data_IF_031428018829
#
_entry.id   IF_031428018829
#
_cell.length_a   1.000
_cell.length_b   1.000
_cell.length_c   1.000
_cell.angle_alpha   90.00
_cell.angle_beta   90.00
_cell.angle_gamma   90.00
#
_symmetry.space_group_name_H-M   'P 1'
#
loop_
_entity.id
_entity.type
_entity.pdbx_description
1 polymer ?
#
# COMPACT_ATOMS: atom_id res chain seq x y z
N UNK A 1 53.27 -5.13 23.16
CA UNK A 1 51.95 -4.71 21.90
C UNK A 1 50.99 -4.98 22.55
N UNK A 2 49.73 -3.58 23.32
CA UNK A 2 48.51 -3.71 23.81
C UNK A 2 47.41 -4.47 23.31
N UNK A 3 46.86 -5.26 24.47
CA UNK A 3 45.47 -5.99 24.18
C UNK A 3 44.62 -5.56 25.04
N UNK A 4 43.72 -4.60 24.58
CA UNK A 4 42.71 -4.53 26.10
C UNK A 4 42.11 -3.78 26.73
N UNK A 5 41.19 -2.78 27.33
CA UNK A 5 40.57 -2.55 28.20
C UNK A 5 39.30 -1.96 27.79
N UNK A 6 38.19 -2.56 28.14
CA UNK A 6 37.01 -2.26 28.27
C UNK A 6 36.06 -1.25 28.83
N UNK A 7 35.78 -0.21 28.67
CA UNK A 7 35.58 1.15 28.81
C UNK A 7 33.83 0.67 29.92
N UNK A 8 33.67 1.32 31.23
CA UNK A 8 32.83 0.74 32.08
C UNK A 8 30.83 1.65 31.72
N UNK A 9 30.46 0.89 31.87
CA UNK A 9 28.52 0.97 31.64
C UNK A 9 28.81 2.24 33.38
N UNK A 10 28.23 3.59 33.22
CA UNK A 10 28.18 4.56 33.81
C UNK A 10 27.03 4.24 35.07
N UNK A 11 27.20 3.94 35.91
CA UNK A 11 25.52 3.70 36.84
C UNK A 11 24.41 4.56 37.17
N UNK A 12 23.44 4.22 37.48
CA UNK A 12 22.26 4.74 37.08
C UNK A 12 22.11 5.34 38.55
N UNK A 13 22.56 6.43 39.19
CA UNK A 13 22.02 6.51 40.82
C UNK A 13 20.31 6.66 40.68
N UNK A 14 19.89 6.11 41.70
CA UNK A 14 18.83 5.94 41.58
C UNK A 14 18.52 6.99 43.36
N UNK A 15 17.54 7.99 43.65
CA UNK A 15 17.38 8.63 44.05
C UNK A 15 15.94 8.12 44.92
N UNK A 16 15.63 7.86 46.32
CA UNK A 16 14.54 7.63 46.77
C UNK A 16 13.12 8.74 46.71
N UNK A 17 12.49 8.18 45.49
CA UNK A 17 11.46 8.97 45.37
C UNK A 17 10.33 8.88 46.71
N UNK A 18 9.81 10.33 47.29
CA UNK A 18 8.75 10.33 47.88
C UNK A 18 7.39 9.91 47.61
N UNK A 19 6.21 9.67 48.42
CA UNK A 19 5.27 8.33 47.80
C UNK A 19 4.34 9.67 46.68
N UNK A 20 4.05 10.48 47.05
CA UNK A 20 3.64 11.82 45.75
C UNK A 20 4.35 11.73 44.26
N UNK A 21 6.11 11.65 44.49
CA UNK A 21 6.09 11.73 43.10
C UNK A 21 6.13 10.86 42.39
N UNK A 22 6.11 9.48 42.64
CA UNK A 22 5.90 8.22 42.10
C UNK A 22 4.22 8.16 41.83
N UNK A 23 3.61 8.53 42.26
CA UNK A 23 2.18 8.67 41.82
C UNK A 23 1.91 9.48 40.73
N UNK A 24 2.86 11.03 40.67
CA UNK A 24 2.73 11.53 39.29
C UNK A 24 3.58 11.14 38.57
N UNK A 25 4.53 10.54 38.60
CA UNK A 25 4.94 9.45 37.49
C UNK A 25 4.51 8.61 37.04
N UNK A 26 3.97 7.52 38.01
CA UNK A 26 3.11 6.90 37.24
C UNK A 26 1.76 7.12 36.48
N UNK A 27 1.27 8.50 37.06
CA UNK A 27 0.14 8.66 35.97
C UNK A 27 0.91 9.90 34.81
N UNK A 28 1.69 9.98 34.72
CA UNK A 28 2.29 10.70 33.51
C UNK A 28 2.62 9.76 32.69
N UNK A 29 3.25 8.40 32.77
CA UNK A 29 3.47 7.50 32.40
C UNK A 29 2.39 6.59 31.54
N UNK A 30 1.12 6.58 32.51
CA UNK A 30 -0.08 5.91 32.09
C UNK A 30 -0.83 6.61 31.00
N UNK A 31 -0.86 7.84 31.00
CA UNK A 31 -1.00 9.11 30.16
C UNK A 31 -0.53 9.32 28.81
N UNK A 32 0.85 8.96 28.89
CA UNK A 32 1.84 8.72 27.55
C UNK A 32 1.29 7.14 26.81
N UNK A 33 1.20 6.46 27.69
CA UNK A 33 0.54 5.33 27.12
C UNK A 33 -0.74 5.52 26.11
N UNK A 34 -1.41 6.06 26.99
CA UNK A 34 -2.84 6.01 26.43
C UNK A 34 -3.57 6.56 24.93
N UNK A 35 -1.83 7.53 24.93
CA UNK A 35 -1.93 8.44 23.82
C UNK A 35 -0.81 7.71 22.25
N UNK A 36 -1.13 6.26 22.72
CA UNK A 36 -0.09 5.38 21.47
C UNK A 36 -1.79 4.71 20.65
N UNK A 37 -1.82 5.52 19.48
CA UNK A 37 -2.99 4.91 19.16
C UNK A 37 -2.37 4.31 17.64
N UNK A 38 -3.17 3.14 17.61
CA UNK A 38 -2.12 1.57 16.52
C UNK A 38 -3.05 2.45 15.19
N UNK A 39 -1.82 2.81 14.41
CA UNK A 39 -2.63 3.71 13.15
C UNK A 39 -1.94 2.10 12.44
N UNK A 40 -3.12 1.17 11.51
CA UNK A 40 -2.94 0.65 10.80
C UNK A 40 -3.12 1.86 9.44
N UNK A 41 -1.82 1.83 8.82
CA UNK A 41 -1.65 2.71 7.92
C UNK A 41 -1.69 2.27 6.26
N UNK A 42 -1.68 0.65 5.98
CA UNK A 42 -1.48 -0.22 4.77
C UNK A 42 -3.46 -0.14 4.26
N UNK A 43 -3.74 -0.11 3.38
CA UNK A 43 -5.05 -1.24 3.15
C UNK A 43 -4.91 -2.39 2.59
N UNK A 44 -5.43 -3.22 2.76
CA UNK A 44 -5.57 -4.46 2.72
C UNK A 44 -5.77 -4.67 0.77
N UNK A 45 -5.29 -4.25 0.05
CA UNK A 45 -4.98 -4.49 -1.35
C UNK A 45 -3.73 -4.65 -1.49
N UNK A 46 -4.46 -5.94 -2.23
CA UNK A 46 -2.80 -6.84 -3.01
C UNK A 46 -2.89 -6.85 -4.11
N UNK A 47 -2.48 -5.73 -5.59
CA UNK A 47 -2.33 -5.66 -6.65
C UNK A 47 -0.90 -5.88 -7.06
N UNK A 48 -0.75 -6.58 -8.30
CA UNK A 48 0.45 -6.70 -9.13
C UNK A 48 0.88 -5.85 -10.22
N UNK A 49 1.56 -5.33 -10.29
CA UNK A 49 2.50 -4.21 -11.65
C UNK A 49 1.44 -4.71 -12.63
N UNK A 50 1.35 -6.15 -12.94
CA UNK A 50 0.51 -6.74 -14.30
C UNK A 50 -0.70 -6.37 -14.01
N UNK A 51 -1.21 -6.40 -13.33
CA UNK A 51 -2.65 -5.93 -13.05
C UNK A 51 -2.77 -4.78 -13.08
N UNK A 52 -2.04 -3.75 -12.78
CA UNK A 52 -1.97 -2.03 -13.11
C UNK A 52 -1.84 -1.41 -14.20
N UNK A 53 -0.69 -1.92 -14.97
CA UNK A 53 -0.39 -2.01 -16.35
C UNK A 53 -1.13 -2.07 -17.50
N UNK A 54 -1.73 -1.18 -18.50
CA UNK A 54 -2.88 -1.13 -19.42
C UNK A 54 -3.59 0.10 -19.71
N UNK A 55 -4.47 0.08 -20.56
CA UNK A 55 -5.36 1.32 -20.40
C UNK A 55 -6.53 1.02 -19.68
N UNK A 56 -6.81 2.56 -18.96
CA UNK A 56 -7.86 2.37 -17.90
C UNK A 56 -8.75 3.91 -18.64
N UNK A 57 -10.05 4.38 -18.02
CA UNK A 57 -10.92 5.62 -18.20
C UNK A 57 -10.88 5.86 -16.71
N UNK A 58 -10.26 7.40 -16.83
CA UNK A 58 -10.62 7.83 -15.60
C UNK A 58 -11.71 8.82 -16.02
N UNK A 59 -12.58 9.15 -14.51
CA UNK A 59 -13.77 9.92 -14.84
C UNK A 59 -13.21 10.83 -13.43
N UNK A 60 -13.49 12.06 -13.86
CA UNK A 60 -12.93 13.63 -13.12
C UNK A 60 -14.02 14.20 -13.09
N UNK A 61 -13.99 14.64 -12.02
CA UNK A 61 -14.66 16.05 -11.50
C UNK A 61 -14.53 17.53 -12.06
N UNK A 62 -15.45 18.37 -11.42
CA UNK A 62 -14.53 19.73 -11.86
C UNK A 62 -13.32 20.24 -11.31
N UNK A 63 -12.46 20.83 -11.90
CA UNK A 63 -11.04 21.11 -11.59
C UNK A 63 -11.11 22.71 -10.78
N UNK A 64 -12.08 22.71 -10.13
CA UNK A 64 -12.27 23.88 -9.29
C UNK A 64 -11.70 24.17 -7.93
N UNK A 65 -11.58 22.38 -7.10
CA UNK A 65 -11.25 22.03 -5.91
C UNK A 65 -9.67 22.46 -5.40
N UNK A 66 -10.01 22.89 -3.88
CA UNK A 66 -8.73 23.11 -3.01
C UNK A 66 -7.85 21.66 -2.83
N UNK A 67 -7.20 21.71 -1.80
CA UNK A 67 -6.06 20.91 -1.19
C UNK A 67 -6.42 19.99 -0.23
N UNK A 68 -8.00 20.48 0.05
CA UNK A 68 -9.12 20.23 1.23
C UNK A 68 -10.50 19.36 0.63
N UNK A 69 -9.95 19.21 -0.79
CA UNK A 69 -11.43 18.72 -1.20
C UNK A 69 -11.63 17.39 -0.27
N UNK A 70 -13.18 16.73 -0.07
CA UNK A 70 -13.32 15.63 -0.18
C UNK A 70 -13.52 15.05 -1.03
N UNK A 71 -13.10 13.41 -1.49
CA UNK A 71 -13.14 12.54 -2.19
C UNK A 71 -14.12 11.43 -1.65
N UNK A 72 -14.34 11.49 -0.74
CA UNK A 72 -15.32 10.26 -0.46
C UNK A 72 -16.45 10.12 -1.00
N UNK A 73 -16.92 10.36 -1.48
CA UNK A 73 -17.97 10.06 -3.15
C UNK A 73 -17.61 11.12 -4.07
N UNK A 74 -17.42 10.69 -5.35
CA UNK A 74 -17.29 11.64 -6.56
C UNK A 74 -17.81 12.33 -6.87
N UNK A 75 -18.66 12.60 -6.95
CA UNK A 75 -20.08 13.82 -7.28
C UNK A 75 -20.28 13.87 -8.59
N UNK A 76 -20.43 15.36 -9.42
CA UNK A 76 -20.86 15.21 -10.64
C UNK A 76 -19.74 15.12 -11.84
N UNK A 77 -19.62 13.97 -12.98
CA UNK A 77 -18.68 13.97 -13.76
C UNK A 77 -18.24 15.24 -14.46
N UNK A 78 -16.95 15.52 -14.73
CA UNK A 78 -17.14 16.98 -15.58
C UNK A 78 -16.42 16.50 -17.00
N UNK A 79 -15.30 15.75 -16.52
CA UNK A 79 -14.30 14.82 -17.53
C UNK A 79 -14.04 13.44 -17.29
N UNK A 80 -13.92 12.87 -18.75
CA UNK A 80 -13.64 11.57 -18.98
C UNK A 80 -11.99 11.36 -19.71
N UNK A 81 -11.36 10.74 -19.48
CA UNK A 81 -9.90 10.71 -19.87
C UNK A 81 -9.29 8.95 -19.95
N UNK A 82 -9.20 8.99 -21.19
CA UNK A 82 -8.26 7.20 -21.64
C UNK A 82 -6.68 7.71 -21.20
N UNK A 83 -5.65 6.93 -20.44
CA UNK A 83 -4.39 6.85 -20.32
C UNK A 83 -4.36 5.11 -20.60
N UNK A 84 -3.02 5.14 -20.87
CA UNK A 84 -2.67 3.92 -21.36
C UNK A 84 -1.53 4.10 -20.45
N UNK A 85 -0.86 3.17 -19.44
CA UNK A 85 0.07 3.11 -18.64
C UNK A 85 0.83 1.79 -18.86
N UNK A 86 2.29 2.00 -19.61
CA UNK A 86 3.14 1.01 -20.45
C UNK A 86 4.55 0.93 -19.44
N UNK A 87 5.04 0.04 -19.70
CA UNK A 87 6.40 -0.33 -18.93
C UNK A 87 7.46 0.32 -19.42
N UNK A 88 8.35 1.11 -19.00
CA UNK A 88 8.16 0.50 -17.60
C UNK A 88 7.41 1.29 -16.86
N UNK A 89 7.59 2.56 -17.04
CA UNK A 89 6.96 3.80 -16.29
C UNK A 89 6.26 4.85 -17.11
N UNK A 90 5.85 4.85 -18.10
CA UNK A 90 4.80 5.73 -19.09
C UNK A 90 3.81 5.67 -19.24
N UNK A 91 3.19 6.86 -19.21
CA UNK A 91 1.61 7.11 -19.27
C UNK A 91 1.35 8.19 -20.58
N UNK A 92 0.70 7.55 -21.55
CA UNK A 92 0.23 8.36 -22.51
C UNK A 92 -1.24 8.55 -22.31
N UNK A 93 -2.31 9.46 -23.31
CA UNK A 93 -2.83 10.20 -23.21
C UNK A 93 -3.27 9.65 -24.46
N UNK A 94 -5.02 9.83 -24.75
CA UNK A 94 -5.70 9.68 -26.39
C UNK A 94 -5.22 10.69 -26.95
N UNK A 95 -3.94 12.35 -27.09
CA UNK A 95 -3.63 13.06 -27.52
C UNK A 95 -2.34 12.63 -27.88
N UNK A 96 -1.82 12.05 -27.01
CA UNK A 96 -0.10 11.76 -27.82
C UNK A 96 0.60 12.38 -26.43
N UNK A 97 0.34 13.17 -25.48
CA UNK A 97 0.43 13.75 -24.21
C UNK A 97 1.30 12.43 -23.77
N UNK A 98 2.60 12.67 -23.13
CA UNK A 98 3.31 11.74 -22.35
C UNK A 98 3.33 12.01 -20.93
N UNK A 99 3.73 11.39 -20.12
CA UNK A 99 3.65 11.46 -18.66
C UNK A 99 4.32 10.04 -17.69
N UNK A 100 4.60 10.00 -16.59
CA UNK A 100 5.21 9.23 -15.91
C UNK A 100 4.19 8.36 -14.92
N UNK A 101 4.05 7.20 -14.84
CA UNK A 101 3.12 6.24 -13.73
C UNK A 101 4.32 5.59 -12.75
N UNK A 102 4.15 5.49 -11.67
CA UNK A 102 4.43 4.38 -10.76
C UNK A 102 3.35 4.03 -9.98
N UNK A 103 3.84 2.16 -9.41
CA UNK A 103 2.67 1.24 -8.45
C UNK A 103 3.42 1.76 -7.37
N UNK A 104 2.70 2.27 -6.35
CA UNK A 104 2.40 2.14 -4.70
C UNK A 104 2.61 1.00 -4.09
N UNK A 105 3.34 0.18 -4.23
CA UNK A 105 3.48 -1.02 -3.32
C UNK A 105 2.46 -1.93 -4.19
N UNK A 106 1.46 -2.32 -3.64
CA UNK A 106 0.66 -3.07 -4.17
C UNK A 106 -1.06 -2.25 -3.44
N UNK A 107 -0.44 -1.47 -3.28
CA UNK A 107 -2.14 -0.46 -2.34
C UNK A 107 -2.70 0.21 -3.74
N UNK A 108 -2.42 0.78 -4.31
CA UNK A 108 -2.36 2.02 -5.95
C UNK A 108 -1.15 2.65 -6.65
N UNK A 109 -1.80 3.59 -7.29
CA UNK A 109 -0.68 4.10 -8.64
C UNK A 109 -1.35 5.72 -8.23
N UNK A 110 0.20 6.19 -9.00
CA UNK A 110 0.44 7.47 -9.16
C UNK A 110 0.63 7.51 -10.39
N UNK A 111 -0.73 8.15 -11.40
CA UNK A 111 -0.33 9.18 -13.24
C UNK A 111 0.26 10.36 -12.48
N UNK A 112 2.19 10.61 -12.83
CA UNK A 112 2.14 11.94 -13.09
C UNK A 112 2.77 12.97 -14.11
N UNK A 113 2.78 13.74 -14.01
CA UNK A 113 2.68 15.01 -14.93
C UNK A 113 2.14 14.71 -16.23
N UNK A 114 0.86 14.13 -16.37
CA UNK A 114 0.28 13.49 -17.55
C UNK A 114 -0.78 15.31 -17.97
N UNK A 115 -0.04 15.64 -19.19
CA UNK A 115 -1.11 16.97 -19.50
C UNK A 115 -0.93 18.19 -18.25
N UNK A 116 -0.27 18.59 -17.46
CA UNK A 116 0.01 19.21 -16.44
C UNK A 116 -0.65 18.76 -15.24
N UNK A 117 -1.02 17.78 -14.89
CA UNK A 117 -1.95 17.16 -13.89
C UNK A 117 -0.74 15.99 -13.89
N UNK A 118 -1.47 15.13 -12.29
CA UNK A 118 -0.99 14.19 -11.54
C UNK A 118 -2.54 13.36 -11.27
N UNK A 119 -2.25 12.16 -11.03
CA UNK A 119 -3.96 11.48 -10.34
C UNK A 119 -3.25 10.68 -9.11
N UNK A 120 -3.97 10.53 -8.32
CA UNK A 120 -3.19 9.34 -7.30
C UNK A 120 -4.73 8.99 -6.78
N UNK A 121 -4.48 7.38 -6.96
CA UNK A 121 -5.68 6.31 -6.13
C UNK A 121 -5.31 4.93 -5.65
N UNK A 122 -6.01 4.57 -4.53
CA UNK A 122 -5.74 3.30 -4.02
C UNK A 122 -6.76 2.13 -4.97
N UNK A 123 -6.00 0.78 -5.41
CA UNK A 123 -6.44 0.12 -5.53
C UNK A 123 -8.09 -0.51 -4.77
N UNK A 124 -9.14 -0.75 -5.67
CA UNK A 124 -10.22 -1.51 -4.93
C UNK A 124 -10.27 -2.48 -4.37
N UNK A 125 -11.12 -2.78 -2.91
CA UNK A 125 -11.22 -4.01 -2.63
C UNK A 125 -12.36 -4.31 -1.58
N UNK A 126 -12.50 -5.27 -1.12
CA UNK A 126 -14.01 -5.75 -0.48
C UNK A 126 -13.44 -6.49 0.61
N UNK A 127 -13.76 -6.08 1.91
CA UNK A 127 -13.44 -7.09 2.85
C UNK A 127 -14.85 -7.68 3.03
N UNK A 128 -14.35 -9.29 3.31
CA UNK A 128 -15.32 -10.33 3.92
C UNK A 128 -14.70 -10.91 4.84
N UNK A 129 -15.57 -11.79 5.51
CA UNK A 129 -15.51 -12.14 7.42
C UNK A 129 -13.76 -12.85 7.53
N UNK A 130 -13.45 -13.87 6.53
CA UNK A 130 -11.88 -13.99 6.92
C UNK A 130 -11.46 -14.23 5.59
N UNK A 131 -11.51 -13.13 4.51
CA UNK A 131 -10.68 -13.01 3.40
C UNK A 131 -11.32 -11.39 2.89
N UNK A 132 -10.22 -10.60 2.18
CA UNK A 132 -10.11 -9.70 1.03
C UNK A 132 -10.14 -10.16 -0.04
N UNK A 133 -10.52 -9.47 -0.59
CA UNK A 133 -11.07 -9.15 -2.08
C UNK A 133 -10.78 -7.96 -3.01
N UNK A 134 -9.42 -8.29 -3.64
CA UNK A 134 -8.43 -7.04 -4.29
C UNK A 134 -9.40 -7.11 -5.90
N UNK A 135 -9.60 -5.51 -6.43
CA UNK A 135 -10.35 -5.93 -7.90
C UNK A 135 -9.54 -4.45 -7.88
N UNK A 136 -8.17 -5.36 -8.76
CA UNK A 136 -6.96 -4.33 -9.38
C UNK A 136 -7.19 -3.99 -10.75
N UNK A 137 -8.54 -4.13 -11.12
CA UNK A 137 -9.27 -3.18 -12.17
C UNK A 137 -9.86 -2.03 -11.82
N UNK A 138 -9.84 -1.83 -10.80
CA UNK A 138 -10.72 -0.68 -10.14
C UNK A 138 -9.94 0.25 -9.04
N UNK A 139 -10.29 1.65 -9.38
CA UNK A 139 -9.63 2.13 -8.11
C UNK A 139 -10.99 2.77 -6.73
N UNK A 140 -10.18 2.90 -5.69
CA UNK A 140 -11.46 3.70 -5.12
C UNK A 140 -11.69 5.49 -5.88
N UNK A 141 -12.51 6.17 -4.99
CA UNK A 141 -11.95 7.84 -5.57
C UNK A 141 -10.57 8.20 -4.70
N UNK A 142 -9.95 8.59 -6.10
CA UNK A 142 -8.65 9.28 -5.60
C UNK A 142 -8.48 10.64 -5.88
N UNK A 143 -7.00 11.58 -5.89
CA UNK A 143 -7.21 12.68 -5.81
C UNK A 143 -6.49 13.22 -6.98
N UNK A 144 -6.60 13.86 -7.85
CA UNK A 144 -5.89 14.65 -9.18
C UNK A 144 -5.84 16.20 -8.93
N UNK A 145 -5.20 16.78 -9.27
CA UNK A 145 -3.96 18.12 -9.07
C UNK A 145 -3.33 18.21 -10.16
N UNK A 146 -3.44 19.47 -10.52
CA UNK A 146 -2.34 20.26 -11.39
C UNK A 146 -0.99 20.55 -11.12
N UNK A 147 0.21 20.48 -11.53
CA UNK A 147 1.25 20.92 -11.58
C UNK A 147 1.11 22.16 -10.13
N UNK A 148 0.63 23.24 -10.07
CA UNK A 148 0.74 24.39 -9.41
C UNK A 148 0.04 24.01 -8.26
N UNK A 149 -0.46 23.01 -7.82
CA UNK A 149 -0.88 22.19 -6.48
C UNK A 149 -2.23 23.13 -5.71
N UNK A 150 -3.23 23.56 -7.14
CA UNK A 150 -4.11 24.59 -6.84
C UNK A 150 -5.23 24.02 -7.09
N UNK A 151 -5.56 23.60 -8.29
CA UNK A 151 -6.42 22.97 -8.91
C UNK A 151 -6.50 21.74 -8.89
N UNK A 152 -7.54 21.19 -7.94
CA UNK A 152 -7.91 19.67 -6.98
C UNK A 152 -9.24 19.41 -7.80
N UNK A 153 -9.26 18.06 -7.55
CA UNK A 153 -10.46 17.19 -8.38
C UNK A 153 -10.47 15.64 -7.94
N UNK A 154 -11.89 15.11 -7.60
CA UNK A 154 -11.54 13.93 -7.43
C UNK A 154 -11.80 13.48 -8.59
N UNK A 155 -11.08 11.75 -8.86
CA UNK A 155 -11.55 10.99 -9.67
C UNK A 155 -11.72 9.42 -9.45
N UNK A 156 -12.41 8.56 -10.22
CA UNK A 156 -11.77 7.06 -10.35
C UNK A 156 -11.38 6.61 -11.46
N UNK A 157 -10.73 5.66 -11.42
CA UNK A 157 -10.59 4.79 -13.01
C UNK A 157 -10.79 3.38 -13.00
N UNK A 158 -11.40 3.12 -14.04
CA UNK A 158 -11.42 1.48 -14.17
C UNK A 158 -10.85 1.48 -15.76
N UNK A 159 -10.21 0.23 -15.69
CA UNK A 159 -9.13 -0.74 -16.41
C UNK A 159 -10.52 -1.10 -17.64
N UNK A 160 -10.42 -0.80 -19.00
CA UNK A 160 -10.44 -1.25 -19.86
C UNK A 160 -10.80 -2.55 -20.12
N UNK A 161 -9.88 -3.45 -19.77
CA UNK A 161 -9.62 -4.51 -19.78
C UNK A 161 -9.96 -5.87 -18.45
N UNK A 162 -10.80 -6.62 -18.90
CA UNK A 162 -11.28 -7.42 -17.54
C UNK A 162 -10.02 -7.86 -16.86
N UNK A 163 -9.95 -7.63 -15.37
CA UNK A 163 -8.63 -8.10 -14.36
C UNK A 163 -9.46 -9.40 -13.48
N UNK A 164 -9.09 -10.61 -13.68
CA UNK A 164 -9.81 -11.44 -12.30
C UNK A 164 -9.39 -11.00 -10.94
N UNK A 165 -10.74 -10.78 -10.08
CA UNK A 165 -10.21 -10.55 -8.74
C UNK A 165 -9.56 -11.10 -8.07
N UNK A 166 -8.85 -10.60 -6.78
CA UNK A 166 -7.49 -11.67 -5.91
C UNK A 166 -7.92 -11.53 -4.65
N UNK A 167 -8.46 -12.69 -4.38
CA UNK A 167 -8.59 -12.91 -3.11
C UNK A 167 -7.50 -13.71 -2.14
N UNK A 168 -7.33 -12.70 -0.78
CA UNK A 168 -6.44 -13.14 -0.08
C UNK A 168 -7.16 -13.63 1.14
N UNK A 169 -6.65 -14.58 1.53
CA UNK A 169 -7.35 -15.72 3.05
C UNK A 169 -6.19 -14.45 4.24
N UNK A 170 -7.54 -14.08 5.11
CA UNK A 170 -6.50 -13.70 6.55
C UNK A 170 -5.97 -14.95 7.22
N UNK A 171 -4.97 -14.88 7.64
CA UNK A 171 -4.45 -15.99 7.93
C UNK A 171 -4.91 -15.69 9.80
N UNK A 172 -5.50 -17.85 10.29
CA UNK A 172 -5.89 -17.37 11.25
C UNK A 172 -4.74 -17.43 12.54
N UNK A 173 -4.99 -17.09 13.80
CA UNK A 173 -3.97 -17.24 14.59
C UNK A 173 -3.33 -18.75 14.63
N UNK A 174 -4.82 -20.14 14.38
CA UNK A 174 -4.15 -21.50 14.64
C UNK A 174 -2.86 -21.62 13.48
N UNK A 175 -3.25 -21.07 12.41
CA UNK A 175 -2.42 -21.44 11.03
C UNK A 175 -0.74 -20.63 11.35
N UNK A 176 -0.20 -19.18 12.53
CA UNK A 176 0.51 -19.10 12.78
C UNK A 176 1.23 -19.77 13.48
N UNK A 177 0.77 -20.65 14.79
CA UNK A 177 1.63 -21.72 15.57
C UNK A 177 2.30 -23.15 14.78
N UNK A 178 1.64 -23.57 13.67
CA UNK A 178 2.52 -23.96 12.82
C UNK A 178 4.00 -24.29 12.83
N UNK A 179 4.74 -24.98 12.58
CA UNK A 179 5.97 -24.60 12.49
C UNK A 179 6.32 -24.90 10.77
N UNK A 180 6.95 -24.58 10.15
CA UNK A 180 7.28 -24.21 8.51
C UNK A 180 7.67 -25.87 8.26
N UNK A 181 6.86 -25.78 7.27
CA UNK A 181 6.89 -26.65 6.50
C UNK A 181 6.83 -26.65 4.96
N UNK A 182 7.82 -27.48 3.80
CA UNK A 182 7.32 -27.06 2.95
C UNK A 182 6.16 -27.96 2.10
N UNK A 183 5.64 -26.93 0.99
CA UNK A 183 4.83 -28.01 0.10
C UNK A 183 5.22 -28.36 -1.14
N UNK A 184 5.37 -29.81 -1.17
CA UNK A 184 6.09 -30.49 -2.39
C UNK A 184 4.93 -29.96 -3.58
N UNK A 185 3.94 -30.41 -2.68
CA UNK A 185 3.01 -30.13 -4.04
C UNK A 185 2.60 -29.24 -4.76
N UNK A 186 2.71 -27.93 -4.11
CA UNK A 186 2.92 -26.95 -4.57
C UNK A 186 3.62 -26.45 -5.49
N UNK A 187 5.17 -27.04 -5.22
CA UNK A 187 6.44 -26.60 -5.72
C UNK A 187 6.34 -27.36 -7.01
N UNK A 188 5.55 -28.75 -6.95
CA UNK A 188 5.26 -29.33 -8.26
C UNK A 188 4.37 -29.04 -9.07
N UNK A 189 3.60 -28.32 -8.56
CA UNK A 189 2.60 -27.61 -9.64
C UNK A 189 3.46 -26.46 -9.89
N UNK A 190 3.59 -25.71 -9.69
CA UNK A 190 5.01 -24.60 -9.94
C UNK A 190 5.63 -24.97 -11.35
N UNK A 191 6.25 -26.07 -10.94
CA UNK A 191 7.41 -26.40 -11.64
C UNK A 191 7.04 -27.56 -13.07
N UNK A 192 5.69 -27.71 -12.96
CA UNK A 192 4.64 -28.09 -14.35
C UNK A 192 4.41 -26.49 -15.10
N UNK A 193 4.35 -25.67 -14.70
CA UNK A 193 3.91 -24.39 -15.81
C UNK A 193 5.05 -23.75 -16.17
N UNK A 194 6.12 -23.39 -15.30
CA UNK A 194 7.18 -22.46 -15.18
C UNK A 194 8.09 -23.56 -15.99
N UNK A 195 8.84 -22.44 -17.08
CA UNK A 195 9.83 -23.31 -18.23
C UNK A 195 11.23 -21.90 -17.66
N UNK A 196 11.31 -20.94 -16.94
CA UNK A 196 12.37 -19.63 -17.11
C UNK A 196 12.93 -20.25 -16.19
N UNK A 197 12.71 -20.92 -14.77
CA UNK A 197 13.39 -21.12 -13.44
C UNK A 197 12.96 -22.71 -12.53
N UNK A 198 12.87 -23.04 -11.96
CA UNK A 198 12.73 -24.29 -11.52
C UNK A 198 12.89 -23.94 -9.56
N UNK A 199 11.39 -24.30 -9.23
CA UNK A 199 11.28 -24.06 -7.75
C UNK A 199 11.94 -25.18 -6.90
N UNK A 200 12.90 -25.20 -6.31
CA UNK A 200 13.47 -26.03 -5.20
C UNK A 200 13.06 -25.90 -3.97
N UNK A 201 12.91 -27.51 -3.27
CA UNK A 201 12.58 -27.24 -1.66
C UNK A 201 13.95 -27.47 -0.94
N UNK A 202 14.20 -26.94 -0.06
CA UNK A 202 15.56 -26.28 0.65
C UNK A 202 14.76 -26.98 2.42
N UNK A 203 14.98 -28.31 2.58
CA UNK A 203 14.93 -29.38 3.84
C UNK A 203 16.05 -28.50 5.05
N UNK A 204 16.81 -28.03 5.29
CA UNK A 204 17.58 -27.13 5.58
C UNK A 204 16.44 -25.85 6.59
N UNK A 205 15.74 -25.50 5.53
CA UNK A 205 14.40 -24.41 5.73
C UNK A 205 13.53 -24.82 6.73
N UNK A 206 12.94 -25.96 6.82
CA UNK A 206 12.00 -26.62 7.70
C UNK A 206 12.22 -26.37 9.31
N UNK A 207 11.33 -25.96 10.22
CA UNK A 207 11.13 -26.21 11.70
C UNK A 207 10.34 -27.03 12.12
#
# INVERSE_FOLDING_TARGET
MEAWKMTQLGSIHVLPLTGNECILQIFGTLLLVSIIQFVAGDTPANCLYEDVRGTWTFVETERLGSNKINCDTLGAIAHVKNFTLAFPDIATDELGNAGTWTMIYNQGFEVININQRSYFAFSYYETGENSVTSYCGHTFNGWSRDKTVRNWSCFNATKTTEVPPRTTKQLTHMDLVQLYRNDPALVQKINQVQGSWRAKVYPELEK
#
